data_IF_134339738560
#
_entry.id   IF_134339738560
#
_cell.length_a   1.000
_cell.length_b   1.000
_cell.length_c   1.000
_cell.angle_alpha   90.00
_cell.angle_beta   90.00
_cell.angle_gamma   90.00
#
_symmetry.space_group_name_H-M   'P 1'
#
loop_
_entity.id
_entity.type
_entity.pdbx_description
1 polymer ?
#
# COMPACT_ATOMS: atom_id res chain seq x y z
N UNK A 1 11.80 31.30 42.99
CA UNK A 1 11.91 29.37 43.23
C UNK A 1 11.23 29.20 42.03
N UNK A 2 12.10 28.63 40.98
CA UNK A 2 11.48 28.33 39.29
C UNK A 2 10.57 26.68 39.13
N UNK A 3 9.61 27.52 38.81
CA UNK A 3 8.17 26.53 38.65
C UNK A 3 8.78 25.79 37.19
N UNK A 4 8.99 24.44 37.13
CA UNK A 4 9.10 23.53 36.46
C UNK A 4 7.43 23.41 35.26
N UNK A 5 7.93 23.93 34.02
CA UNK A 5 7.10 23.90 32.97
C UNK A 5 7.16 22.67 32.69
N UNK A 6 6.02 21.62 32.88
CA UNK A 6 6.10 20.52 32.47
C UNK A 6 5.48 20.61 31.13
N UNK A 7 6.39 20.10 30.27
CA UNK A 7 5.73 19.98 29.00
C UNK A 7 4.85 18.33 28.90
N UNK A 8 3.76 18.71 28.58
CA UNK A 8 2.48 17.04 28.45
C UNK A 8 2.89 17.20 27.01
N UNK A 9 3.61 16.09 27.32
CA UNK A 9 3.98 15.42 25.96
C UNK A 9 2.83 14.26 25.72
N UNK A 10 1.85 15.27 24.55
CA UNK A 10 0.26 14.11 24.23
C UNK A 10 0.57 13.43 23.05
N UNK A 11 1.99 12.66 23.03
CA UNK A 11 1.78 12.33 21.50
C UNK A 11 1.35 10.70 21.60
N UNK A 12 1.34 10.55 22.80
CA UNK A 12 0.79 8.64 23.06
C UNK A 12 -0.56 8.92 22.98
N UNK A 13 -1.73 9.91 23.34
CA UNK A 13 -2.94 9.44 23.57
C UNK A 13 -3.61 10.21 22.39
N UNK A 14 -3.11 10.62 21.07
CA UNK A 14 -3.91 10.62 20.19
C UNK A 14 -3.82 9.51 19.10
N UNK A 15 -2.95 8.99 19.19
CA UNK A 15 -3.22 7.66 17.82
C UNK A 15 -4.34 6.94 18.15
N UNK A 16 -4.76 5.73 19.55
CA UNK A 16 -6.22 5.23 19.43
C UNK A 16 -7.27 6.11 19.18
N UNK A 17 -6.91 7.52 19.04
CA UNK A 17 -8.17 8.37 19.21
C UNK A 17 -8.76 8.57 17.56
N UNK A 18 -7.57 8.98 16.73
CA UNK A 18 -7.68 8.59 15.24
C UNK A 18 -8.23 7.23 15.26
N UNK A 19 -7.53 6.07 15.35
CA UNK A 19 -7.89 4.85 14.94
C UNK A 19 -9.75 4.24 15.26
N UNK A 20 -9.86 5.14 16.50
CA UNK A 20 -11.63 4.97 16.68
C UNK A 20 -12.45 5.55 15.84
N UNK A 21 -12.49 7.36 15.73
CA UNK A 21 -12.71 8.19 14.98
C UNK A 21 -12.55 7.48 13.23
N UNK A 22 -11.74 6.64 12.69
CA UNK A 22 -11.57 6.36 11.66
C UNK A 22 -12.13 5.03 11.48
N UNK A 23 -12.97 4.50 12.42
CA UNK A 23 -13.97 3.55 12.41
C UNK A 23 -15.49 3.94 12.82
N UNK A 24 -15.51 5.02 12.73
CA UNK A 24 -16.90 5.71 13.11
C UNK A 24 -16.97 5.30 14.62
N UNK A 25 -18.52 5.74 14.89
CA UNK A 25 -19.30 5.64 16.05
C UNK A 25 -18.75 6.17 17.62
N UNK A 26 -18.91 7.16 17.56
CA UNK A 26 -18.23 7.83 18.93
C UNK A 26 -18.26 9.21 19.46
N UNK A 27 -19.35 9.33 20.12
CA UNK A 27 -19.07 10.75 20.78
C UNK A 27 -17.94 11.83 21.04
N UNK A 28 -17.52 12.80 20.17
CA UNK A 28 -16.08 13.02 20.73
C UNK A 28 -16.76 14.97 21.60
N UNK A 29 -15.71 14.73 22.13
CA UNK A 29 -16.06 16.12 23.14
C UNK A 29 -14.92 17.37 23.38
N UNK A 30 -15.25 18.06 22.77
CA UNK A 30 -13.46 19.22 22.70
C UNK A 30 -14.05 20.06 24.05
N UNK A 31 -13.85 19.90 24.78
CA UNK A 31 -13.46 20.96 26.30
C UNK A 31 -12.10 22.53 25.63
N UNK A 32 -13.16 22.85 25.47
CA UNK A 32 -12.27 24.42 25.14
C UNK A 32 -12.27 25.46 26.43
N UNK A 33 -11.06 26.12 26.90
CA UNK A 33 -10.43 26.49 27.83
C UNK A 33 -11.35 28.00 28.50
N UNK A 34 -11.90 28.65 26.95
CA UNK A 34 -12.62 29.65 27.35
C UNK A 34 -13.93 29.88 26.03
N UNK A 35 -14.22 28.43 26.04
CA UNK A 35 -15.29 29.13 25.19
C UNK A 35 -16.15 27.81 25.78
N UNK A 36 -17.80 27.51 24.87
CA UNK A 36 -18.39 26.44 25.31
C UNK A 36 -17.98 25.10 24.57
N UNK A 37 -18.16 24.21 25.13
CA UNK A 37 -17.75 22.47 24.67
C UNK A 37 -18.44 22.27 23.64
N UNK A 38 -17.68 21.77 22.54
CA UNK A 38 -18.30 21.20 21.12
C UNK A 38 -18.52 19.58 22.01
N UNK A 39 -19.65 19.14 21.37
CA UNK A 39 -20.00 18.05 21.62
C UNK A 39 -20.39 17.22 20.03
N UNK A 40 -19.55 16.25 19.32
CA UNK A 40 -20.11 15.64 18.13
C UNK A 40 -20.53 14.26 18.53
N UNK A 41 -21.43 14.10 18.30
CA UNK A 41 -22.17 12.54 18.43
C UNK A 41 -21.60 11.69 17.93
N UNK A 42 -21.21 11.30 16.40
CA UNK A 42 -20.67 10.83 15.71
C UNK A 42 -19.59 11.59 14.68
N UNK A 43 -18.53 11.12 15.83
CA UNK A 43 -17.25 12.17 15.17
C UNK A 43 -16.62 10.74 14.26
N UNK A 44 -16.31 11.02 12.86
CA UNK A 44 -15.86 10.19 11.55
C UNK A 44 -14.62 11.31 11.14
N UNK A 45 -13.24 10.45 11.07
CA UNK A 45 -11.92 10.88 10.65
C UNK A 45 -11.75 10.13 9.17
N UNK A 46 -11.48 11.04 8.11
CA UNK A 46 -10.75 10.74 7.10
C UNK A 46 -9.75 10.98 6.75
N UNK A 47 -8.71 10.30 6.31
CA UNK A 47 -7.33 10.96 5.99
C UNK A 47 -7.55 10.54 4.23
N UNK A 48 -7.01 11.53 3.61
CA UNK A 48 -7.11 11.44 1.81
C UNK A 48 -5.63 12.53 1.80
N UNK A 49 -4.38 11.86 0.90
CA UNK A 49 -3.42 12.42 0.48
C UNK A 49 -2.34 11.44 -0.27
N UNK A 50 -1.58 12.46 -1.18
CA UNK A 50 -0.41 11.42 -1.72
C UNK A 50 0.73 11.99 -1.03
N UNK A 51 1.44 10.54 -0.98
CA UNK A 51 2.57 11.15 -0.12
C UNK A 51 3.58 9.78 -1.07
N UNK A 52 4.89 10.31 -1.01
CA UNK A 52 6.01 9.30 -1.91
C UNK A 52 6.17 8.15 -1.41
N UNK A 53 6.25 6.74 -2.45
CA UNK A 53 6.88 5.43 -1.51
C UNK A 53 8.09 5.23 -0.82
N UNK A 54 8.86 6.21 -1.00
CA UNK A 54 10.53 6.23 -0.26
C UNK A 54 10.09 7.03 1.51
N UNK A 55 8.70 7.97 1.29
CA UNK A 55 8.47 8.61 2.32
C UNK A 55 7.64 7.72 3.33
N UNK A 56 6.89 7.14 2.67
CA UNK A 56 5.89 5.87 3.48
C UNK A 56 6.88 4.89 4.00
N UNK A 57 8.12 4.34 3.40
CA UNK A 57 8.93 3.47 3.81
C UNK A 57 9.72 3.67 4.75
N UNK A 58 10.02 5.04 4.75
CA UNK A 58 10.89 5.95 5.60
C UNK A 58 10.17 5.71 7.05
N UNK A 59 8.49 6.17 6.88
CA UNK A 59 7.79 6.26 8.41
C UNK A 59 7.63 4.62 8.58
N UNK A 60 7.20 3.86 8.23
CA UNK A 60 6.86 2.07 8.56
C UNK A 60 8.24 1.91 9.30
N UNK A 61 9.45 2.14 9.06
CA UNK A 61 10.88 2.10 10.38
C UNK A 61 10.32 2.65 11.85
N UNK A 62 9.33 3.42 11.88
CA UNK A 62 9.18 4.40 13.19
C UNK A 62 7.82 4.00 13.77
N UNK A 63 6.66 3.14 12.92
CA UNK A 63 5.39 3.22 13.33
C UNK A 63 5.15 1.33 14.04
N UNK A 64 4.90 1.80 15.27
CA UNK A 64 3.91 0.55 15.83
C UNK A 64 2.82 -0.31 15.01
N UNK A 65 2.84 -1.61 15.03
CA UNK A 65 2.23 -2.76 14.42
C UNK A 65 0.81 -2.35 14.88
N UNK A 66 0.23 -1.19 15.36
CA UNK A 66 -1.23 -0.43 15.48
C UNK A 66 -2.41 -1.09 14.82
N UNK A 67 -2.19 -1.31 13.32
CA UNK A 67 -2.89 -1.79 12.24
C UNK A 67 -3.74 -0.46 11.88
N UNK A 68 -2.85 0.87 11.68
CA UNK A 68 -3.36 1.93 11.16
C UNK A 68 -2.96 1.89 9.89
N UNK A 69 -1.88 1.31 9.55
CA UNK A 69 -1.34 1.67 8.03
C UNK A 69 -2.14 0.44 7.14
N UNK A 70 -2.86 -0.78 7.71
CA UNK A 70 -3.63 -1.74 7.51
C UNK A 70 -5.15 -1.39 6.99
N UNK A 71 -5.29 -0.09 7.60
CA UNK A 71 -6.73 0.34 6.87
C UNK A 71 -6.63 1.72 6.26
N UNK A 72 -5.68 1.95 5.79
CA UNK A 72 -5.61 2.81 4.32
C UNK A 72 -5.72 2.03 3.01
N UNK A 73 -6.37 2.55 2.34
CA UNK A 73 -6.99 2.21 1.01
C UNK A 73 -6.09 2.61 -0.19
N UNK A 74 -4.67 2.71 -0.41
CA UNK A 74 -3.86 2.56 -0.77
C UNK A 74 -3.90 2.78 -2.79
N UNK A 75 -3.56 3.67 -3.30
CA UNK A 75 -3.68 3.56 -4.60
C UNK A 75 -2.58 4.01 -5.26
N UNK A 76 -1.94 3.43 -6.07
CA UNK A 76 -0.34 3.30 -6.51
C UNK A 76 -1.19 4.63 -7.72
N UNK A 77 -0.42 5.31 -8.09
CA UNK A 77 -0.36 6.56 -9.70
C UNK A 77 0.60 6.44 -9.92
N UNK A 78 0.79 6.41 -10.93
CA UNK A 78 2.23 6.21 -12.14
C UNK A 78 1.97 7.72 -12.75
N UNK A 79 2.89 8.43 -12.50
CA UNK A 79 2.64 10.36 -13.25
C UNK A 79 2.45 9.94 -14.68
N UNK A 80 1.83 9.60 -15.65
CA UNK A 80 1.72 9.59 -17.24
C UNK A 80 2.01 11.19 -17.81
N UNK A 81 2.92 12.04 -18.14
CA UNK A 81 3.16 12.84 -18.28
C UNK A 81 2.98 14.15 -17.45
N UNK A 82 2.49 15.20 -18.15
CA UNK A 82 2.46 16.62 -17.63
C UNK A 82 1.04 17.11 -16.90
N UNK A 83 -0.09 16.11 -17.23
CA UNK A 83 -1.07 16.13 -17.35
C UNK A 83 -2.09 17.18 -18.34
N UNK A 84 -3.29 17.19 -18.55
CA UNK A 84 -3.76 18.22 -19.11
C UNK A 84 -4.42 19.40 -18.14
N UNK A 85 -4.91 20.58 -18.59
CA UNK A 85 -5.34 21.65 -17.29
C UNK A 85 -6.82 21.72 -18.26
N UNK A 86 -8.06 20.24 -17.26
CA UNK A 86 -9.05 20.46 -17.73
C UNK A 86 -10.20 21.25 -16.94
N UNK A 87 -11.22 22.01 -17.26
CA UNK A 87 -12.08 22.39 -16.89
C UNK A 87 -12.40 21.69 -15.74
N UNK A 88 -13.38 22.03 -14.62
CA UNK A 88 -14.00 21.55 -13.53
C UNK A 88 -15.27 20.95 -14.24
N UNK A 89 -15.53 19.81 -13.95
CA UNK A 89 -17.56 19.38 -13.99
C UNK A 89 -18.08 19.41 -13.20
N UNK A 90 -18.50 21.22 -12.82
CA UNK A 90 -19.56 21.75 -12.09
C UNK A 90 -20.59 20.68 -11.41
N UNK A 91 -20.98 20.11 -12.54
CA UNK A 91 -22.83 19.04 -12.53
C UNK A 91 -22.22 18.21 -11.83
N UNK A 92 -21.25 17.63 -12.08
CA UNK A 92 -20.82 16.35 -11.00
C UNK A 92 -20.31 16.31 -10.08
N UNK A 93 -19.50 17.74 -9.49
CA UNK A 93 -19.09 18.22 -8.41
C UNK A 93 -20.20 18.57 -7.61
N UNK A 94 -21.57 18.81 -7.90
CA UNK A 94 -22.65 19.21 -7.34
C UNK A 94 -23.44 17.84 -6.94
N UNK A 95 -23.59 16.94 -8.01
CA UNK A 95 -24.07 15.77 -7.76
C UNK A 95 -23.61 14.73 -6.24
N UNK A 96 -21.82 15.30 -6.46
CA UNK A 96 -20.75 14.30 -5.64
C UNK A 96 -21.27 15.14 -4.20
N UNK A 97 -21.57 16.55 -3.81
CA UNK A 97 -21.50 17.33 -2.87
C UNK A 97 -23.05 16.71 -2.10
N UNK A 98 -23.85 16.48 -3.25
CA UNK A 98 -25.32 16.33 -2.46
C UNK A 98 -25.24 14.54 -1.97
N UNK A 99 -24.67 13.57 -2.25
CA UNK A 99 -24.00 12.24 -2.16
C UNK A 99 -23.54 11.99 -0.92
N UNK A 100 -22.81 13.06 -0.45
CA UNK A 100 -22.00 13.36 0.92
C UNK A 100 -22.49 13.79 1.87
N UNK A 101 -23.29 14.69 1.72
CA UNK A 101 -24.34 15.76 2.68
C UNK A 101 -24.98 14.27 2.99
N UNK A 102 -26.06 13.85 1.91
CA UNK A 102 -26.80 12.88 2.21
C UNK A 102 -26.68 11.87 3.46
N UNK A 103 -25.15 11.36 2.97
CA UNK A 103 -24.65 9.76 3.46
C UNK A 103 -24.47 10.48 5.06
N UNK A 104 -23.91 11.94 5.12
CA UNK A 104 -23.77 12.21 6.52
C UNK A 104 -25.26 12.72 7.49
N UNK A 105 -26.43 13.01 6.96
CA UNK A 105 -27.83 13.39 7.40
C UNK A 105 -27.76 11.86 7.82
N UNK A 106 -27.85 10.97 6.96
CA UNK A 106 -28.66 9.21 7.21
C UNK A 106 -27.84 8.89 8.36
N UNK A 107 -26.63 9.14 8.73
CA UNK A 107 -25.72 8.77 10.34
C UNK A 107 -26.92 8.89 11.76
N UNK A 108 -27.79 9.71 11.13
CA UNK A 108 -29.12 10.26 12.26
C UNK A 108 -29.82 8.95 12.45
N UNK A 109 -29.89 8.19 11.98
CA UNK A 109 -30.68 6.56 12.48
C UNK A 109 -31.56 6.00 11.12
N UNK A 110 -31.05 5.86 9.83
CA UNK A 110 -31.34 4.82 8.45
C UNK A 110 -30.30 3.70 8.81
N UNK A 111 -30.49 2.77 8.93
CA UNK A 111 -30.00 1.30 8.87
C UNK A 111 -30.55 1.02 7.34
N UNK A 112 -29.41 0.67 6.67
CA UNK A 112 -28.99 0.21 5.22
C UNK A 112 -28.61 -1.60 5.62
N UNK A 113 -29.39 -2.23 4.95
CA UNK A 113 -28.79 -4.01 4.23
C UNK A 113 -29.21 -4.01 3.01
N UNK A 114 -28.21 -5.42 3.34
CA UNK A 114 -28.24 -5.93 2.12
C UNK A 114 -29.11 -6.98 1.51
N UNK A 115 -29.74 -6.43 0.04
CA UNK A 115 -30.66 -7.88 -0.49
C UNK A 115 -30.06 -9.11 -0.22
N UNK A 116 -30.68 -10.36 -0.56
CA UNK A 116 -30.00 -11.43 -0.19
C UNK A 116 -29.11 -12.02 -1.61
N UNK A 117 -29.51 -10.75 -2.57
CA UNK A 117 -28.73 -11.71 -3.72
C UNK A 117 -27.36 -10.77 -3.73
N UNK A 118 -27.56 -9.46 -3.12
CA UNK A 118 -25.97 -8.18 -2.62
C UNK A 118 -25.63 -9.25 -1.37
N UNK A 119 -25.83 -10.06 -0.45
CA UNK A 119 -25.16 -10.31 0.77
C UNK A 119 -24.17 -11.59 0.37
N UNK A 120 -24.74 -12.51 -1.06
CA UNK A 120 -23.74 -12.93 -1.57
C UNK A 120 -22.32 -12.69 -1.92
N UNK A 121 -22.30 -11.15 -2.34
CA UNK A 121 -21.26 -10.45 -2.70
C UNK A 121 -20.55 -10.40 -1.86
N UNK A 122 -20.75 -10.29 -0.44
CA UNK A 122 -20.22 -10.63 0.71
C UNK A 122 -19.36 -11.87 0.74
N UNK A 123 -19.67 -12.85 0.91
CA UNK A 123 -19.35 -14.23 0.64
C UNK A 123 -18.61 -14.19 -0.15
N UNK A 124 -18.15 -13.94 -1.43
CA UNK A 124 -17.38 -13.60 -2.64
C UNK A 124 -16.01 -12.88 -1.82
N UNK A 125 -15.87 -11.46 -1.36
CA UNK A 125 -15.20 -10.94 -0.93
C UNK A 125 -14.42 -11.94 0.02
N UNK A 126 -15.61 -12.41 1.05
CA UNK A 126 -14.74 -13.31 2.20
C UNK A 126 -14.00 -14.45 1.35
N UNK A 127 -14.20 -15.33 0.19
CA UNK A 127 -13.57 -16.62 -0.39
C UNK A 127 -12.43 -15.90 -1.00
N UNK A 128 -12.54 -14.82 -1.19
CA UNK A 128 -11.42 -14.17 -2.01
C UNK A 128 -10.45 -13.72 -1.12
N UNK A 129 -10.75 -13.01 -0.11
CA UNK A 129 -9.77 -13.00 1.10
C UNK A 129 -9.24 -14.27 1.82
N UNK A 130 -9.86 -15.32 2.16
CA UNK A 130 -9.52 -16.83 2.52
C UNK A 130 -8.57 -17.42 1.40
N UNK A 131 -8.55 -17.08 0.13
CA UNK A 131 -7.69 -17.62 -1.20
C UNK A 131 -6.18 -16.69 -0.64
N UNK A 132 -6.47 -15.50 -0.97
CA UNK A 132 -5.54 -14.63 -0.39
C UNK A 132 -4.79 -14.70 0.20
N UNK A 133 -4.96 -14.82 1.64
CA UNK A 133 -4.39 -14.93 2.70
C UNK A 133 -3.86 -16.67 2.72
N UNK A 134 -4.19 -17.39 1.96
CA UNK A 134 -3.97 -18.74 2.24
C UNK A 134 -2.22 -18.71 1.16
N UNK A 135 -2.13 -17.58 0.61
CA UNK A 135 -0.94 -17.72 -0.47
C UNK A 135 0.17 -17.94 0.56
N UNK A 136 1.26 -18.86 0.07
CA UNK A 136 2.61 -18.77 0.59
C UNK A 136 3.58 -17.63 0.77
N UNK A 137 3.74 -16.42 -0.12
CA UNK A 137 3.92 -15.40 -0.12
C UNK A 137 3.56 -14.12 -0.17
N UNK A 138 2.04 -14.27 0.74
CA UNK A 138 1.32 -13.17 1.49
C UNK A 138 2.03 -13.07 2.55
N UNK A 139 2.33 -11.52 2.40
CA UNK A 139 3.10 -11.14 4.06
C UNK A 139 2.13 -10.77 5.01
N UNK A 140 2.58 -11.01 6.37
CA UNK A 140 2.16 -10.56 7.46
C UNK A 140 0.90 -9.44 7.18
N UNK A 141 1.59 -8.06 6.66
CA UNK A 141 0.87 -7.42 6.69
C UNK A 141 -0.17 -6.99 5.56
N UNK A 142 -0.05 -7.62 4.23
CA UNK A 142 -1.04 -7.99 3.11
C UNK A 142 -2.27 -9.14 3.78
N UNK A 143 -1.86 -9.81 5.30
CA UNK A 143 -3.01 -10.49 5.68
C UNK A 143 -3.62 -9.87 6.09
N UNK A 144 -3.41 -8.74 7.22
CA UNK A 144 -3.69 -7.98 8.05
C UNK A 144 -4.51 -6.97 7.19
N UNK A 145 -4.40 -6.70 6.30
CA UNK A 145 -4.84 -5.66 5.77
C UNK A 145 -6.22 -6.47 4.70
N UNK A 146 -5.80 -7.38 4.11
CA UNK A 146 -7.41 -8.32 3.76
C UNK A 146 -8.00 -9.06 5.15
N UNK A 147 -7.36 -8.99 5.80
CA UNK A 147 -8.37 -8.86 6.98
C UNK A 147 -9.48 -7.94 7.29
N UNK A 148 -9.37 -6.79 6.77
CA UNK A 148 -10.37 -5.24 6.56
C UNK A 148 -11.53 -5.42 5.64
N UNK A 149 -11.05 -6.26 4.38
CA UNK A 149 -11.77 -5.81 3.22
C UNK A 149 -12.97 -6.33 3.54
N UNK A 150 -13.79 -7.40 4.12
CA UNK A 150 -15.47 -7.37 4.68
C UNK A 150 -15.36 -5.76 5.28
N UNK A 151 -15.27 -5.69 6.00
CA UNK A 151 -16.00 -4.14 6.69
C UNK A 151 -15.97 -3.21 5.65
N UNK A 152 -15.15 -3.06 4.75
CA UNK A 152 -14.55 -2.08 4.19
C UNK A 152 -15.61 -2.32 2.33
N UNK A 153 -15.55 -3.27 2.14
CA UNK A 153 -17.16 -3.94 1.84
C UNK A 153 -18.44 -3.60 1.89
N UNK A 154 -18.31 -3.42 3.01
CA UNK A 154 -19.77 -2.71 3.38
C UNK A 154 -19.84 -1.10 3.40
N UNK A 155 -18.55 -0.56 3.51
CA UNK A 155 -18.74 0.64 3.75
C UNK A 155 -18.89 1.41 2.09
N UNK A 156 -17.98 0.26 0.78
CA UNK A 156 -17.92 1.07 0.20
C UNK A 156 -19.26 1.01 -0.82
N UNK A 157 -20.03 -0.25 -0.65
CA UNK A 157 -21.10 -0.84 -1.14
C UNK A 157 -22.27 0.47 -0.66
N UNK A 158 -22.38 1.18 0.68
CA UNK A 158 -22.83 1.78 0.93
C UNK A 158 -23.01 3.61 0.80
N UNK A 159 -21.55 3.95 -0.03
CA UNK A 159 -21.13 4.60 -0.72
C UNK A 159 -21.47 4.97 -2.36
N UNK A 160 -21.70 3.79 -2.78
CA UNK A 160 -21.83 3.36 -4.04
C UNK A 160 -23.01 3.67 -4.34
N UNK A 161 -24.34 3.42 -3.26
CA UNK A 161 -25.62 2.73 -3.51
C UNK A 161 -25.95 4.02 -3.00
N UNK A 162 -25.64 5.42 -2.60
CA UNK A 162 -25.82 6.92 -2.46
C UNK A 162 -25.44 7.59 -4.08
N UNK A 163 -23.86 7.52 -4.49
CA UNK A 163 -23.52 7.66 -5.44
C UNK A 163 -24.53 7.50 -6.96
N UNK A 164 -24.89 5.94 -7.07
CA UNK A 164 -25.61 5.97 -7.99
C UNK A 164 -26.74 6.47 -7.73
N UNK A 165 -27.47 6.65 -6.41
CA UNK A 165 -28.94 7.58 -6.25
C UNK A 165 -28.47 8.94 -6.91
N UNK A 166 -27.64 9.48 -6.60
CA UNK A 166 -27.02 10.75 -6.84
C UNK A 166 -26.65 11.18 -8.22
N UNK A 167 -26.55 10.28 -9.15
CA UNK A 167 -26.05 10.25 -10.23
C UNK A 167 -26.66 9.90 -10.93
N UNK A 168 -27.83 9.30 -10.72
CA UNK A 168 -29.22 8.65 -11.73
C UNK A 168 -30.07 10.65 -12.26
N UNK A 169 -30.33 10.27 -13.35
CA UNK A 169 -30.67 11.47 -13.77
C UNK A 169 -32.90 11.47 -13.59
N UNK A 170 -32.52 12.29 -12.60
CA UNK A 170 -34.66 12.91 -12.42
C UNK A 170 -34.08 12.12 -10.51
N UNK A 171 -33.19 12.41 -9.83
CA UNK A 171 -32.59 12.12 -8.16
C UNK A 171 -33.24 13.65 -7.71
N UNK A 172 -34.16 13.42 -6.48
CA UNK A 172 -34.07 14.85 -6.19
C UNK A 172 -33.78 15.02 -4.97
N UNK A 173 -32.61 16.17 -5.05
CA UNK A 173 -31.38 16.79 -4.27
C UNK A 173 -32.24 16.16 -2.48
N UNK A 174 -32.84 15.85 -2.48
CA UNK A 174 -33.51 15.87 -0.83
C UNK A 174 -34.11 14.35 -0.10
N UNK A 175 -33.92 13.28 -1.47
CA UNK A 175 -34.37 12.16 -1.18
C UNK A 175 -33.77 11.18 -0.49
N UNK A 176 -33.48 10.18 0.41
CA UNK A 176 -32.33 9.70 0.64
C UNK A 176 -32.99 8.27 -0.22
N UNK A 177 -31.69 7.63 -0.61
CA UNK A 177 -31.95 5.97 -1.73
C UNK A 177 -32.61 4.91 -0.70
N UNK A 178 -32.88 4.17 -0.95
CA UNK A 178 -33.79 2.79 -0.36
C UNK A 178 -32.70 2.16 0.59
N UNK A 179 -33.48 2.04 1.62
CA UNK A 179 -32.58 1.47 2.86
C UNK A 179 -32.44 0.16 2.52
N UNK A 180 -32.37 -0.09 1.00
CA UNK A 180 -31.66 -2.35 1.17
C UNK A 180 -30.83 -1.61 -0.26
N UNK A 181 -29.68 -2.08 -0.28
CA UNK A 181 -28.69 -2.28 -1.11
C UNK A 181 -28.90 -3.49 -2.27
N UNK A 182 -28.79 -2.87 -3.62
CA UNK A 182 -29.22 -4.06 -4.86
C UNK A 182 -27.91 -4.87 -4.46
N UNK A 183 -28.27 -5.63 -5.70
CA UNK A 183 -26.92 -6.74 -6.01
C UNK A 183 -26.20 -5.87 -6.93
N UNK A 184 -26.43 -5.01 -8.11
CA UNK A 184 -25.55 -4.34 -9.02
C UNK A 184 -24.47 -3.27 -8.31
N UNK A 185 -25.19 -2.66 -7.03
CA UNK A 185 -24.16 -1.57 -6.60
C UNK A 185 -23.03 -2.67 -5.51
N UNK A 186 -23.53 -3.60 -5.04
CA UNK A 186 -22.52 -4.52 -4.28
C UNK A 186 -21.64 -5.02 -5.11
N UNK A 187 -22.10 -5.90 -6.19
CA UNK A 187 -21.22 -6.25 -7.13
C UNK A 187 -20.27 -5.34 -7.62
N UNK A 188 -20.77 -3.65 -8.11
CA UNK A 188 -19.23 -2.69 -8.09
C UNK A 188 -18.75 -2.62 -7.24
N UNK A 189 -19.17 -2.60 -5.72
CA UNK A 189 -18.27 -2.38 -5.08
C UNK A 189 -16.95 -3.48 -4.27
N UNK A 190 -17.82 -4.43 -5.09
CA UNK A 190 -16.62 -6.04 -4.81
C UNK A 190 -15.62 -5.81 -6.13
N UNK A 191 -16.24 -5.64 -7.00
CA UNK A 191 -15.01 -5.57 -8.39
C UNK A 191 -14.26 -4.10 -8.06
N UNK A 192 -14.71 -2.97 -7.64
CA UNK A 192 -13.83 -1.99 -7.09
C UNK A 192 -12.84 -2.37 -5.78
N UNK A 193 -12.99 -3.06 -4.93
CA UNK A 193 -12.43 -3.76 -4.23
C UNK A 193 -11.62 -5.06 -4.42
N UNK A 194 -11.72 -5.76 -4.71
CA UNK A 194 -10.85 -6.64 -5.42
C UNK A 194 -10.36 -6.67 -6.45
N UNK A 195 -10.73 -6.20 -7.92
CA UNK A 195 -10.26 -6.13 -8.79
C UNK A 195 -9.06 -4.84 -8.95
N UNK A 196 -9.50 -3.76 -8.82
CA UNK A 196 -8.82 -2.58 -8.39
C UNK A 196 -7.79 -1.93 -7.20
N UNK A 197 -8.97 -2.06 -6.43
CA UNK A 197 -8.21 -1.60 -4.91
C UNK A 197 -7.19 -2.83 -4.72
N UNK A 198 -7.45 -4.12 -4.25
CA UNK A 198 -6.55 -5.22 -4.33
C UNK A 198 -5.38 -4.88 -5.10
N UNK A 199 -5.28 -4.47 -6.43
CA UNK A 199 -3.98 -4.72 -7.50
C UNK A 199 -2.66 -3.54 -6.46
N UNK A 200 -4.11 -2.15 -7.10
CA UNK A 200 -2.88 -1.85 -5.92
C UNK A 200 -1.97 -1.65 -4.53
N UNK A 201 -3.10 -2.17 -3.46
CA UNK A 201 -2.54 -3.07 -2.17
C UNK A 201 -1.96 -4.15 -2.35
N UNK A 202 -1.80 -5.10 -3.02
CA UNK A 202 -0.66 -6.19 -3.48
C UNK A 202 0.84 -5.32 -4.05
N UNK A 203 0.75 -4.21 -4.66
CA UNK A 203 1.80 -3.20 -5.31
C UNK A 203 1.79 -2.82 -4.14
N UNK A 204 1.33 -2.18 -3.18
CA UNK A 204 2.35 -1.52 -1.79
C UNK A 204 2.53 -1.95 -0.94
N UNK A 205 1.99 -3.52 -0.39
CA UNK A 205 2.36 -4.18 0.86
C UNK A 205 2.97 -5.17 0.23
N UNK A 206 3.89 -5.22 -1.10
CA UNK A 206 4.63 -6.02 -0.90
C UNK A 206 6.48 -5.49 -1.50
N UNK A 207 6.21 -4.57 -2.54
CA UNK A 207 6.84 -3.93 -3.13
C UNK A 207 7.27 -2.35 -1.98
N UNK A 208 6.46 -1.63 -1.67
CA UNK A 208 6.82 -0.42 -0.87
C UNK A 208 7.08 -0.57 0.67
N UNK A 209 5.86 -1.71 1.23
CA UNK A 209 6.16 -1.94 2.52
C UNK A 209 6.32 -3.43 3.12
N UNK A 210 6.70 -4.44 2.31
CA UNK A 210 6.65 -5.88 1.81
C UNK A 210 8.30 -6.24 1.85
N UNK A 211 8.97 -5.36 0.66
CA UNK A 211 10.18 -5.88 0.54
C UNK A 211 11.38 -5.60 1.92
N UNK A 212 11.68 -6.49 2.71
CA UNK A 212 12.77 -6.21 3.65
C UNK A 212 14.28 -5.71 2.90
N UNK A 213 14.53 -5.20 4.04
CA UNK A 213 15.48 -4.70 3.00
C UNK A 213 17.03 -5.56 2.21
N UNK A 214 16.41 -6.74 2.96
CA UNK A 214 17.35 -7.84 2.69
C UNK A 214 16.65 -8.51 1.24
N UNK A 215 15.85 -8.57 0.72
CA UNK A 215 14.87 -8.75 -0.04
C UNK A 215 14.83 -7.80 -1.21
N UNK A 216 15.03 -6.17 -1.29
CA UNK A 216 15.56 -5.09 -2.33
C UNK A 216 17.00 -5.72 -2.36
N UNK A 217 18.44 -5.92 -1.70
CA UNK A 217 19.24 -5.89 -2.39
C UNK A 217 19.46 -7.17 -3.02
N UNK A 218 18.47 -8.47 -2.55
CA UNK A 218 18.13 -9.68 -3.40
C UNK A 218 17.82 -9.68 -4.91
N UNK A 219 17.07 -8.55 -4.78
CA UNK A 219 16.38 -8.33 -6.13
C UNK A 219 17.13 -7.53 -6.89
N UNK A 220 17.91 -6.53 -6.19
CA UNK A 220 18.94 -5.54 -7.06
C UNK A 220 19.86 -6.37 -7.50
N UNK A 221 20.51 -7.68 -6.79
CA UNK A 221 21.26 -8.83 -7.51
C UNK A 221 20.72 -9.38 -8.57
N UNK A 222 19.58 -10.13 -8.33
CA UNK A 222 18.55 -10.46 -9.27
C UNK A 222 18.97 -9.61 -10.77
N UNK A 223 18.37 -8.64 -10.26
CA UNK A 223 18.46 -7.72 -11.74
C UNK A 223 19.47 -7.31 -12.44
N UNK A 224 20.68 -7.50 -11.44
CA UNK A 224 22.33 -7.27 -11.97
C UNK A 224 22.36 -8.45 -12.60
N UNK A 225 22.23 -10.12 -12.03
CA UNK A 225 22.40 -11.03 -12.94
C UNK A 225 21.80 -11.35 -14.23
N UNK A 226 20.33 -11.28 -14.20
CA UNK A 226 20.21 -11.13 -15.73
C UNK A 226 20.11 -9.82 -16.60
N UNK A 227 20.67 -8.82 -16.13
CA UNK A 227 21.25 -7.62 -16.83
C UNK A 227 22.31 -8.26 -17.83
N UNK A 228 23.18 -8.44 -16.73
CA UNK A 228 25.16 -8.99 -17.59
C UNK A 228 25.00 -10.37 -17.74
N UNK A 229 24.06 -11.30 -17.76
CA UNK A 229 23.94 -12.75 -18.04
C UNK A 229 24.95 -13.71 -17.61
N UNK A 230 24.92 -13.35 -16.06
CA UNK A 230 25.83 -13.78 -14.97
C UNK A 230 25.82 -15.44 -15.10
N UNK A 231 27.36 -16.26 -14.99
CA UNK A 231 26.73 -17.47 -14.94
C UNK A 231 27.05 -17.66 -13.41
N UNK A 232 27.82 -16.69 -12.96
CA UNK A 232 28.42 -16.87 -11.30
C UNK A 232 28.50 -15.13 -10.56
N UNK A 233 28.66 -15.34 -9.43
CA UNK A 233 28.84 -13.85 -8.70
C UNK A 233 29.63 -13.87 -7.75
N UNK A 234 30.20 -13.10 -7.37
CA UNK A 234 31.15 -13.30 -6.05
C UNK A 234 30.91 -11.95 -5.06
N UNK A 235 31.24 -12.14 -3.60
CA UNK A 235 30.83 -11.49 -2.84
C UNK A 235 31.15 -9.47 -3.33
N UNK A 236 32.50 -10.11 -4.04
CA UNK A 236 33.45 -8.99 -4.40
C UNK A 236 33.16 -8.26 -5.37
N UNK A 237 32.03 -8.81 -6.32
CA UNK A 237 31.59 -8.34 -7.53
C UNK A 237 30.71 -7.46 -7.23
N UNK A 238 29.57 -8.04 -6.37
CA UNK A 238 28.35 -6.99 -5.68
C UNK A 238 28.80 -6.02 -4.61
N UNK A 239 30.00 -6.25 -4.09
CA UNK A 239 30.53 -5.21 -3.08
C UNK A 239 30.79 -4.01 -4.22
N UNK A 240 31.83 -4.23 -5.32
CA UNK A 240 31.74 -3.31 -5.91
C UNK A 240 31.33 -2.56 -7.47
N UNK A 241 29.97 -3.38 -7.34
CA UNK A 241 28.91 -2.93 -8.16
C UNK A 241 27.53 -1.69 -7.31
N UNK A 242 27.88 -2.53 -6.37
CA UNK A 242 26.43 -2.04 -5.58
C UNK A 242 26.56 -1.07 -4.68
N UNK A 243 26.76 0.21 -4.74
CA UNK A 243 26.73 1.11 -3.80
C UNK A 243 25.62 0.82 -2.23
N UNK A 244 24.79 0.37 -2.37
CA UNK A 244 24.10 0.32 -1.00
C UNK A 244 25.11 -0.39 -0.21
N UNK A 245 25.75 -1.35 -0.48
CA UNK A 245 26.56 -2.93 0.22
C UNK A 245 28.16 -2.24 0.45
N UNK A 246 28.48 -0.96 -0.24
CA UNK A 246 30.15 -0.38 -0.45
C UNK A 246 29.85 -0.34 0.83
N UNK A 247 30.20 -1.41 1.59
CA UNK A 247 30.85 -0.54 2.87
C UNK A 247 31.76 -1.74 3.88
N UNK A 248 32.55 -1.46 4.41
CA UNK A 248 33.49 -2.76 5.23
C UNK A 248 32.53 -3.41 6.32
N UNK A 249 31.15 -2.26 7.19
CA UNK A 249 30.52 -2.88 7.90
C UNK A 249 29.56 -3.95 7.25
N UNK A 250 29.19 -3.28 6.49
CA UNK A 250 28.42 -4.27 5.31
C UNK A 250 28.29 -5.57 4.65
N UNK A 251 29.55 -6.50 4.81
CA UNK A 251 30.05 -7.46 4.15
C UNK A 251 29.05 -8.52 4.47
N UNK A 252 28.57 -8.61 5.77
CA UNK A 252 27.93 -9.85 6.48
C UNK A 252 26.56 -9.52 5.69
N UNK A 253 26.28 -8.56 5.48
CA UNK A 253 24.89 -8.16 4.65
C UNK A 253 24.53 -8.89 2.99
N UNK A 254 26.22 -8.81 2.74
CA UNK A 254 25.68 -8.71 1.24
C UNK A 254 25.92 -11.00 1.19
N UNK A 255 26.53 -11.58 2.32
CA UNK A 255 26.30 -12.93 2.39
C UNK A 255 25.07 -13.29 3.03
N UNK A 256 24.32 -12.80 3.83
CA UNK A 256 22.84 -11.98 3.87
C UNK A 256 21.92 -12.35 2.51
N UNK A 257 22.10 -11.52 1.87
CA UNK A 257 21.10 -11.56 0.41
C UNK A 257 21.47 -12.14 -0.38
N UNK A 258 22.93 -12.92 -0.35
CA UNK A 258 22.36 -14.22 -1.21
C UNK A 258 22.20 -15.21 -0.66
N UNK A 259 21.94 -15.58 0.31
CA UNK A 259 21.27 -16.61 0.97
C UNK A 259 19.56 -16.53 0.66
N UNK A 260 19.23 -15.28 0.62
CA UNK A 260 18.10 -14.55 0.33
C UNK A 260 18.20 -15.29 -1.52
N UNK A 261 18.75 -15.07 -2.37
CA UNK A 261 19.06 -15.83 -3.32
C UNK A 261 18.79 -17.28 -3.55
N UNK A 262 19.87 -17.91 -2.49
CA UNK A 262 19.83 -19.42 -2.58
C UNK A 262 18.75 -20.20 -2.10
N UNK A 263 17.68 -19.48 -1.06
CA UNK A 263 16.63 -19.89 -0.61
C UNK A 263 15.29 -20.11 -1.75
N UNK A 264 15.74 -18.88 -2.92
CA UNK A 264 14.58 -19.29 -4.07
C UNK A 264 15.22 -19.68 -5.11
N UNK A 265 16.35 -20.29 -4.97
CA UNK A 265 17.06 -21.35 -5.67
C UNK A 265 17.65 -20.43 -7.43
N UNK A 266 17.78 -18.94 -6.97
CA UNK A 266 18.63 -18.55 -8.23
C UNK A 266 20.01 -18.48 -8.30
N UNK A 267 20.85 -18.97 -7.03
CA UNK A 267 22.35 -19.20 -6.91
C UNK A 267 22.35 -20.42 -6.07
N UNK A 268 23.47 -21.23 -5.98
CA UNK A 268 24.29 -21.99 -5.14
C UNK A 268 25.65 -21.70 -4.97
N UNK A 269 26.19 -21.63 -3.50
CA UNK A 269 27.03 -21.68 -2.71
C UNK A 269 28.17 -22.40 -3.74
N UNK A 270 29.38 -21.58 -4.28
CA UNK A 270 30.70 -22.60 -5.51
C UNK A 270 32.03 -22.11 -4.73
N UNK A 271 32.11 -21.35 -3.52
CA UNK A 271 33.08 -21.44 -2.75
C UNK A 271 33.04 -20.81 -1.39
N UNK A 272 33.66 -21.80 -0.63
CA UNK A 272 34.03 -21.07 1.20
C UNK A 272 35.22 -20.69 1.27
N UNK A 273 35.55 -19.46 1.92
CA UNK A 273 36.68 -19.07 2.08
C UNK A 273 37.60 -19.51 3.07
N UNK A 274 38.34 -19.45 3.68
CA UNK A 274 39.33 -19.99 4.92
C UNK A 274 38.78 -19.82 5.97
N UNK A 275 37.60 -18.76 6.50
CA UNK A 275 36.99 -18.60 7.55
C UNK A 275 35.72 -18.98 7.70
N UNK A 276 35.35 -19.93 6.56
CA UNK A 276 33.67 -20.67 6.32
C UNK A 276 33.27 -19.96 6.06
N UNK A 277 33.13 -18.79 5.43
CA UNK A 277 32.34 -17.73 4.56
C UNK A 277 32.24 -18.28 3.70
N UNK A 278 30.82 -18.13 2.75
CA UNK A 278 30.54 -18.39 1.31
C UNK A 278 30.95 -17.00 0.60
N UNK A 279 31.30 -16.98 -0.42
CA UNK A 279 32.05 -15.75 -1.08
C UNK A 279 31.78 -15.66 -2.77
N UNK A 280 31.34 -16.69 -3.16
CA UNK A 280 31.21 -16.87 -4.46
C UNK A 280 30.36 -17.83 -4.68
N UNK A 281 29.17 -17.81 -5.76
CA UNK A 281 28.10 -18.35 -6.02
C UNK A 281 27.49 -18.53 -7.40
N UNK A 282 27.60 -19.90 -8.15
CA UNK A 282 27.09 -20.48 -9.12
C UNK A 282 25.80 -19.84 -9.27
N UNK A 283 25.47 -19.43 -10.74
CA UNK A 283 23.97 -18.52 -11.34
C UNK A 283 23.07 -20.16 -11.41
N UNK A 284 21.77 -20.46 -11.05
CA UNK A 284 20.85 -21.63 -11.76
C UNK A 284 20.87 -21.04 -12.90
N UNK A 285 21.41 -21.91 -14.05
CA UNK A 285 20.76 -21.49 -15.67
C UNK A 285 19.51 -21.29 -15.90
N UNK A 286 18.18 -21.68 -15.07
CA UNK A 286 17.22 -21.63 -15.18
C UNK A 286 16.84 -19.95 -15.15
N UNK A 287 17.04 -19.24 -14.58
CA UNK A 287 17.13 -17.68 -14.72
C UNK A 287 17.71 -17.13 -16.27
N UNK A 288 18.33 -18.16 -16.59
CA UNK A 288 18.85 -17.39 -18.19
C UNK A 288 17.69 -18.30 -19.03
N UNK A 289 16.75 -18.57 -19.02
CA UNK A 289 16.01 -20.12 -19.92
C UNK A 289 14.79 -18.76 -20.94
N UNK A 290 14.97 -17.94 -20.76
CA UNK A 290 13.76 -17.03 -21.26
C UNK A 290 12.30 -16.66 -20.17
N UNK A 291 12.72 -17.14 -19.31
CA UNK A 291 11.59 -16.73 -18.39
C UNK A 291 11.35 -15.50 -17.70
N UNK A 292 12.17 -14.85 -17.91
CA UNK A 292 12.66 -13.32 -17.41
C UNK A 292 13.11 -12.44 -18.16
N UNK A 293 13.01 -12.69 -19.79
CA UNK A 293 13.64 -12.04 -20.52
C UNK A 293 13.19 -10.65 -20.66
N UNK A 294 12.27 -10.47 -20.06
CA UNK A 294 11.03 -8.79 -20.55
C UNK A 294 12.17 -8.17 -19.73
N UNK A 295 12.20 -8.44 -18.29
CA UNK A 295 12.97 -7.95 -17.15
C UNK A 295 14.52 -7.87 -17.53
N UNK A 296 14.94 -8.78 -17.96
CA UNK A 296 16.29 -8.62 -18.35
C UNK A 296 16.54 -7.37 -19.06
N UNK A 297 15.82 -7.30 -20.13
CA UNK A 297 15.58 -6.68 -21.13
C UNK A 297 15.64 -4.57 -20.51
N UNK A 298 14.47 -4.95 -19.89
CA UNK A 298 14.36 -3.07 -18.85
C UNK A 298 15.51 -3.00 -18.05
N UNK A 299 15.93 -3.91 -17.42
CA UNK A 299 17.22 -4.12 -16.51
C UNK A 299 18.30 -3.37 -17.09
N UNK A 300 18.91 -4.23 -18.46
CA UNK A 300 19.80 -3.88 -19.11
C UNK A 300 19.58 -2.19 -19.73
N UNK A 301 18.72 -1.71 -20.17
CA UNK A 301 17.98 -0.09 -20.36
C UNK A 301 18.56 0.63 -19.54
N UNK A 302 17.35 0.29 -17.91
CA UNK A 302 17.98 1.25 -17.06
C UNK A 302 19.29 1.54 -16.77
N UNK A 303 20.02 0.31 -16.34
CA UNK A 303 21.77 0.07 -16.12
C UNK A 303 22.42 0.68 -17.16
N UNK A 304 22.55 0.97 -18.65
CA UNK A 304 23.15 1.28 -19.36
C UNK A 304 23.01 2.80 -19.71
N UNK A 305 21.45 3.15 -19.18
CA UNK A 305 21.10 4.78 -19.68
C UNK A 305 21.95 4.83 -18.14
N UNK A 306 21.12 5.41 -17.24
CA UNK A 306 22.58 5.57 -15.76
C UNK A 306 23.83 5.47 -15.99
N UNK A 307 24.62 4.51 -16.67
CA UNK A 307 25.69 4.84 -16.96
C UNK A 307 26.32 5.82 -18.10
N UNK A 308 25.37 6.09 -19.17
CA UNK A 308 25.57 7.01 -19.88
C UNK A 308 25.46 8.69 -19.45
N UNK A 309 24.62 8.78 -18.68
CA UNK A 309 24.54 10.06 -18.00
C UNK A 309 25.48 10.16 -16.98
N UNK A 310 25.85 9.21 -16.64
CA UNK A 310 27.35 9.25 -15.39
C UNK A 310 28.42 9.85 -16.62
N UNK A 311 28.70 9.01 -16.99
CA UNK A 311 29.91 9.75 -18.47
C UNK A 311 29.72 11.25 -18.85
N UNK A 312 28.42 11.38 -19.30
CA UNK A 312 28.48 13.05 -20.06
C UNK A 312 28.04 13.61 -18.53
N UNK A 313 27.80 13.67 -17.45
CA UNK A 313 28.46 14.26 -16.53
C UNK A 313 29.48 14.67 -15.85
N UNK A 314 30.36 13.74 -16.34
CA UNK A 314 31.47 13.53 -15.83
C UNK A 314 32.47 14.24 -16.90
N UNK A 315 32.26 14.54 -18.07
CA UNK A 315 32.79 15.14 -19.32
C UNK A 315 32.18 16.35 -19.40
N UNK A 316 31.40 17.32 -18.53
CA UNK A 316 30.79 18.64 -18.60
C UNK A 316 31.85 19.27 -17.31
#
# INVERSE_FOLDING_TARGET
MAGRHGRISCQGRKRPRFLAAGQGGGDFTVNRKLSERICVENCAISVLGGIQPDKIKALKLGMSDDGLLQRFTPISIHRSGNGADIAPDLATGERLANAANAIADAANGTLFRFSPKADAELHAVEAFKAKEIARPDASPTLRQWLDKMPNEFGRLSLVFHFIEHYGASGAVADTLPAAVIGQGTAERARRYLTEFVYSHALTFYLKDLGASTMDEHALWVAGFVLARGLAAISSRDVYRVYPALKSPEKRSLIVATMRVLEMHDWVKPAHIDRHGVEDRWTVNPAVHDGRFAEIAATERRRRDGVQESIKQGAAA
#
